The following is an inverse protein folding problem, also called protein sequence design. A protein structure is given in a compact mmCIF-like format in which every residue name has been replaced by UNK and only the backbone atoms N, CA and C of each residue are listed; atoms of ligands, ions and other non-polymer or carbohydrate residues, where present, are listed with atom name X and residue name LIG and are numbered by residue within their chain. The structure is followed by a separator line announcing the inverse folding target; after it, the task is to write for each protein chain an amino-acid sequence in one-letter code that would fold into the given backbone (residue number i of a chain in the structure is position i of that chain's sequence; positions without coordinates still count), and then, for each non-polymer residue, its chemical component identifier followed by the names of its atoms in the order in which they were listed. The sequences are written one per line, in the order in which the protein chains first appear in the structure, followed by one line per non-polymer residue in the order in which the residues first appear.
data_IF_332595143095
#
_entry.id   IF_332595143095
#
_cell.length_a   1.000
_cell.length_b   1.000
_cell.length_c   1.000
_cell.angle_alpha   90.00
_cell.angle_beta   90.00
_cell.angle_gamma   90.00
#
_symmetry.space_group_name_H-M   'P 1'
#
loop_
_entity.id
_entity.type
_entity.pdbx_description
1 polymer ?
#
# COMPACT_ATOMS: atom_id res chain seq x y z
N UNK A 1 -6.96 -8.63 -0.08
CA UNK A 1 -5.88 -7.60 -1.03
C UNK A 1 -6.37 -6.52 -1.87
N UNK A 2 -6.62 -5.37 -1.51
CA UNK A 2 -7.24 -4.35 -2.34
C UNK A 2 -6.90 -4.57 -4.03
N UNK A 3 -7.90 -3.54 -4.93
CA UNK A 3 -6.84 -3.68 -6.24
C UNK A 3 -5.68 -2.75 -6.33
N UNK A 4 -5.78 -1.73 -5.57
CA UNK A 4 -4.31 -1.07 -5.53
C UNK A 4 -3.33 -2.08 -4.96
N UNK A 5 -3.49 -2.90 -3.86
CA UNK A 5 -2.36 -3.72 -3.77
C UNK A 5 -1.67 -4.68 -4.28
N UNK A 6 -2.99 -5.14 -5.59
CA UNK A 6 -2.26 -5.93 -6.36
C UNK A 6 -1.26 -5.12 -7.85
N UNK A 7 -2.52 -3.98 -8.03
CA UNK A 7 -1.24 -2.68 -8.57
C UNK A 7 0.03 -2.52 -8.64
N UNK A 8 -0.27 -2.34 -6.99
CA UNK A 8 1.46 -2.08 -6.48
C UNK A 8 2.50 -3.08 -6.78
N UNK A 9 2.10 -4.59 -6.23
CA UNK A 9 2.48 -5.27 -6.10
C UNK A 9 3.25 -5.77 -7.87
N UNK A 10 2.38 -5.96 -8.68
CA UNK A 10 2.76 -5.83 -10.49
C UNK A 10 3.36 -4.87 -10.81
N UNK A 11 3.83 -3.70 -10.23
CA UNK A 11 4.48 -2.45 -10.59
C UNK A 11 5.90 -2.90 -10.12
N UNK A 12 5.78 -3.29 -8.78
CA UNK A 12 7.53 -3.93 -8.17
C UNK A 12 7.42 -5.32 -9.13
N UNK A 13 7.13 -5.70 -9.62
CA UNK A 13 7.49 -6.96 -9.65
C UNK A 13 7.88 -6.56 -11.59
N UNK A 14 7.42 -5.38 -12.24
CA UNK A 14 7.64 -5.23 -13.46
C UNK A 14 9.01 -4.25 -13.48
N UNK A 15 9.39 -3.33 -12.57
CA UNK A 15 10.11 -2.54 -12.30
C UNK A 15 11.70 -3.45 -11.35
N UNK A 16 11.71 -4.41 -10.87
CA UNK A 16 12.18 -5.56 -10.66
C UNK A 16 12.80 -5.87 -11.79
N UNK A 17 11.94 -6.87 -12.86
CA UNK A 17 12.25 -7.27 -13.53
C UNK A 17 12.91 -6.45 -14.46
N UNK A 18 12.81 -5.55 -14.81
CA UNK A 18 13.47 -4.56 -15.74
C UNK A 18 14.92 -3.67 -15.37
N UNK A 19 15.23 -3.94 -14.04
CA UNK A 19 16.34 -3.58 -13.41
C UNK A 19 17.11 -4.75 -13.14
N UNK A 20 16.63 -5.81 -13.35
CA UNK A 20 17.63 -7.05 -12.90
C UNK A 20 17.67 -8.04 -14.26
N UNK A 21 17.43 -7.65 -15.03
CA UNK A 21 17.54 -8.55 -16.50
C UNK A 21 17.57 -7.74 -17.36
N UNK A 22 19.04 -7.84 -18.04
CA UNK A 22 19.82 -6.83 -18.85
C UNK A 22 18.91 -7.16 -20.18
N UNK A 23 18.36 -8.16 -20.20
CA UNK A 23 17.91 -8.18 -21.77
C UNK A 23 16.77 -7.97 -21.98
N UNK A 24 15.81 -7.91 -20.51
CA UNK A 24 14.59 -7.59 -20.75
C UNK A 24 15.04 -5.78 -20.88
N UNK A 25 15.67 -5.34 -20.45
CA UNK A 25 16.10 -4.20 -20.15
C UNK A 25 16.23 -3.72 -21.38
N UNK A 26 17.26 -4.41 -22.39
CA UNK A 26 17.58 -4.03 -23.86
C UNK A 26 16.74 -3.91 -24.45
N UNK A 27 15.31 -4.84 -24.93
CA UNK A 27 14.22 -5.05 -25.65
C UNK A 27 13.44 -3.88 -24.72
N UNK A 28 13.38 -3.75 -23.64
CA UNK A 28 12.84 -2.36 -23.41
C UNK A 28 12.86 -0.84 -23.39
N UNK A 29 14.28 -0.55 -23.47
CA UNK A 29 15.29 0.29 -24.64
C UNK A 29 14.22 0.90 -25.82
N UNK A 30 14.58 -0.50 -26.73
CA UNK A 30 13.96 -0.33 -27.43
C UNK A 30 12.04 0.91 -27.77
N UNK A 31 11.60 0.37 -27.00
CA UNK A 31 9.99 0.81 -26.45
C UNK A 31 10.17 2.58 -26.19
N UNK A 32 11.51 2.87 -25.71
CA UNK A 32 11.88 3.93 -24.56
C UNK A 32 11.49 3.83 -23.38
N UNK A 33 12.04 2.74 -22.71
CA UNK A 33 12.04 2.38 -21.12
C UNK A 33 13.13 2.37 -20.67
N UNK A 34 14.22 3.06 -21.28
CA UNK A 34 15.91 3.49 -20.57
C UNK A 34 15.77 3.05 -19.12
N UNK A 35 16.83 3.36 -18.70
CA UNK A 35 16.94 2.70 -17.30
C UNK A 35 16.45 4.70 -16.45
N UNK A 36 16.49 5.65 -17.02
CA UNK A 36 16.02 7.07 -16.41
C UNK A 36 14.35 6.48 -16.31
N UNK A 37 13.94 6.37 -17.36
CA UNK A 37 12.24 6.29 -17.77
C UNK A 37 11.97 4.67 -16.52
N UNK A 38 12.40 3.65 -16.11
CA UNK A 38 12.08 2.54 -14.96
C UNK A 38 12.68 3.04 -13.80
N UNK A 39 13.50 3.98 -13.43
CA UNK A 39 13.84 5.30 -12.37
C UNK A 39 12.68 5.85 -12.20
N UNK A 40 12.52 6.67 -13.45
CA UNK A 40 10.80 7.66 -13.00
C UNK A 40 9.77 6.64 -12.32
N UNK A 41 9.21 5.72 -13.60
CA UNK A 41 8.46 4.54 -13.07
C UNK A 41 8.93 3.96 -11.41
N UNK A 42 9.50 4.06 -10.62
CA UNK A 42 10.60 3.59 -9.21
C UNK A 42 9.67 4.90 -8.24
N UNK A 43 10.41 5.82 -8.49
CA UNK A 43 9.79 6.87 -7.95
C UNK A 43 8.21 7.34 -7.91
N UNK A 44 7.62 7.08 -8.87
CA UNK A 44 6.17 7.20 -8.37
C UNK A 44 5.55 5.60 -8.01
N UNK A 45 6.38 4.67 -7.87
CA UNK A 45 5.99 3.34 -7.38
C UNK A 45 5.83 3.72 -6.07
N UNK A 46 7.65 4.42 -5.07
CA UNK A 46 7.73 4.56 -3.84
C UNK A 46 6.40 5.45 -2.91
N UNK A 47 6.62 6.41 -4.00
CA UNK A 47 5.54 7.77 -3.44
C UNK A 47 4.11 7.16 -3.48
N UNK A 48 3.97 6.24 -4.06
CA UNK A 48 2.19 5.39 -4.29
C UNK A 48 2.24 4.74 -3.21
N UNK A 49 2.89 4.10 -2.90
CA UNK A 49 3.09 2.63 -1.57
C UNK A 49 3.27 3.25 -0.84
N UNK A 50 4.18 4.54 -0.53
CA UNK A 50 3.99 5.28 1.40
C UNK A 50 2.56 5.95 1.48
N UNK A 51 1.63 6.55 0.21
CA UNK A 51 0.54 6.24 0.71
C UNK A 51 -0.50 5.56 0.54
N UNK A 52 -0.50 4.66 0.23
CA UNK A 52 -1.39 3.27 0.31
C UNK A 52 -0.89 3.24 2.08
N UNK A 53 0.25 2.67 2.05
CA UNK A 53 0.67 2.24 3.50
C UNK A 53 0.16 3.29 4.92
N UNK A 54 0.03 4.70 4.47
CA UNK A 54 -0.73 5.91 5.47
C UNK A 54 -1.91 5.74 5.19
N UNK A 55 -2.67 5.32 4.29
CA UNK A 55 -4.11 5.13 4.16
C UNK A 55 -4.43 4.21 5.05
N UNK A 56 -3.66 2.80 4.62
CA UNK A 56 -4.08 1.71 5.65
C UNK A 56 -3.64 1.92 7.08
N UNK A 57 -2.84 2.36 7.87
CA UNK A 57 -2.65 2.81 9.05
C UNK A 57 -3.56 3.53 9.76
N UNK A 58 -4.40 4.66 9.17
CA UNK A 58 -5.27 5.41 9.36
C UNK A 58 -6.87 4.62 9.65
N UNK A 59 -6.95 3.62 8.44
CA UNK A 59 -8.07 2.61 8.55
C UNK A 59 -7.88 1.84 9.40
N UNK A 60 -6.29 0.99 9.54
CA UNK A 60 -6.43 0.56 11.20
C UNK A 60 -6.32 1.43 12.64
N UNK A 61 -6.01 2.36 12.52
CA UNK A 61 -6.13 3.83 13.75
C UNK A 61 -8.07 3.72 14.07
N UNK A 62 -8.75 4.31 12.86
CA UNK A 62 -9.86 4.59 13.05
C UNK A 62 -10.97 3.21 13.89
N UNK A 63 -10.49 1.74 13.03
CA UNK A 63 -11.30 0.68 13.13
C UNK A 63 -10.86 0.56 15.10
N UNK A 64 -9.63 0.65 15.20
CA UNK A 64 -9.20 0.51 16.52
C UNK A 64 -10.04 1.53 17.56
N UNK A 65 -10.22 2.83 17.53
CA UNK A 65 -10.86 3.69 17.80
C UNK A 65 -12.27 3.48 18.20
N UNK A 66 -13.05 2.74 17.07
CA UNK A 66 -14.07 2.62 17.05
C UNK A 66 -14.46 1.44 17.79
N UNK A 67 -13.55 0.43 18.04
CA UNK A 67 -13.92 -0.58 18.63
C UNK A 67 -13.80 -0.72 20.14
N UNK A 68 -12.42 0.36 20.60
CA UNK A 68 -12.37 0.79 22.19
C UNK A 68 -13.61 1.36 22.53
N UNK A 69 -14.23 2.15 21.69
CA UNK A 69 -15.51 3.14 22.07
C UNK A 69 -16.72 2.66 22.29
N UNK A 70 -17.16 1.27 21.45
CA UNK A 70 -18.13 0.09 21.59
C UNK A 70 -17.79 -0.82 23.06
N UNK A 71 -16.96 -1.13 23.19
CA UNK A 71 -16.22 -1.43 24.37
C UNK A 71 -16.30 -0.48 25.53
N UNK A 72 -15.98 0.38 25.83
CA UNK A 72 -15.65 1.44 26.90
C UNK A 72 -17.59 1.59 26.88
N UNK A 73 -18.31 1.81 26.06
CA UNK A 73 -19.80 2.16 25.64
C UNK A 73 -20.53 1.54 26.52
N UNK A 74 -20.28 -0.19 26.01
CA UNK A 74 -20.97 -1.45 26.97
C UNK A 74 -20.27 -2.14 28.34
N UNK A 75 -18.97 -1.76 28.39
CA UNK A 75 -19.16 -1.79 29.89
C UNK A 75 -18.90 -0.26 31.07
N UNK A 76 -19.87 0.74 30.96
CA UNK A 76 -20.47 1.79 31.12
C UNK A 76 -21.91 1.08 31.17
N UNK A 77 -22.95 0.99 30.32
CA UNK A 77 -24.17 0.09 30.37
C UNK A 77 -23.95 -0.96 31.40
N UNK A 78 -23.17 -2.00 31.16
CA UNK A 78 -23.23 -3.15 32.03
C UNK A 78 -22.92 -3.10 33.49
N UNK A 79 -22.32 -1.60 33.57
CA UNK A 79 -22.11 -1.11 35.33
C UNK A 79 -23.53 -0.87 35.52
N UNK A 80 -24.09 0.08 34.82
CA UNK A 80 -25.25 0.93 35.12
C UNK A 80 -26.65 0.34 35.30
N UNK A 81 -26.21 -1.36 34.54
CA UNK A 81 -27.93 -2.32 35.05
C UNK A 81 -27.63 -3.22 35.87
N UNK A 82 -26.51 -3.25 36.84
CA UNK A 82 -25.93 -4.15 37.93
C UNK A 82 -26.28 -3.39 39.20
N UNK A 83 -26.66 -2.19 38.97
CA UNK A 83 -27.30 -1.38 40.38
C UNK A 83 -28.72 -1.01 40.12
#
# INVERSE_FOLDING_TARGET
MSAIDTYLTKCREAINNALNDPDLSGTLAEFGYNQTKIMEGKALYDAAKAADDTQNNLHAKERQASDDYKQLRKQVNDTYTKH
#
